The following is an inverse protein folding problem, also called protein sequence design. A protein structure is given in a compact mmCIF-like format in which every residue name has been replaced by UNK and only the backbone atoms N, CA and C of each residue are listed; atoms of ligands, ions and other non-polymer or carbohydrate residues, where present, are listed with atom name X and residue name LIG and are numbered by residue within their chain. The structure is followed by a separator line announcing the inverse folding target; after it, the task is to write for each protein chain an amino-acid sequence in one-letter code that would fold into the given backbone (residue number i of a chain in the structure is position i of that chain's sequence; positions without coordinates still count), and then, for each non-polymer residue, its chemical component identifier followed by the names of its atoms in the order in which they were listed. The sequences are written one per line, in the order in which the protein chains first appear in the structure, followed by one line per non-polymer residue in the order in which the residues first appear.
data_IF_837407024283
#
_entry.id   IF_837407024283
#
_cell.length_a   1.000
_cell.length_b   1.000
_cell.length_c   1.000
_cell.angle_alpha   90.00
_cell.angle_beta   90.00
_cell.angle_gamma   90.00
#
_symmetry.space_group_name_H-M   'P 1'
#
loop_
_entity.id
_entity.type
_entity.pdbx_description
1 polymer ?
#
# COMPACT_ATOMS: atom_id res chain seq x y z
N UNK A 1 28.93 15.57 1.77
CA UNK A 1 29.41 14.78 3.09
C UNK A 1 29.07 15.09 4.44
N UNK A 2 28.38 14.11 5.44
CA UNK A 2 28.71 14.84 6.49
C UNK A 2 30.40 14.38 7.13
N UNK A 3 30.40 14.70 7.72
CA UNK A 3 32.09 14.55 8.56
C UNK A 3 31.92 13.05 8.85
N UNK A 4 33.05 12.22 8.77
CA UNK A 4 33.42 10.76 9.05
C UNK A 4 33.26 10.41 10.73
N UNK A 5 33.72 11.52 11.25
CA UNK A 5 33.92 11.47 12.58
C UNK A 5 33.69 12.26 13.52
N UNK A 6 32.75 11.99 14.33
CA UNK A 6 32.27 13.26 15.79
C UNK A 6 33.36 13.19 16.55
N UNK A 7 33.60 14.85 16.90
CA UNK A 7 34.60 14.87 18.01
C UNK A 7 33.67 15.78 18.87
N UNK A 8 34.27 16.10 19.92
CA UNK A 8 33.81 16.59 21.33
C UNK A 8 34.83 17.65 21.58
N UNK A 9 34.22 18.46 21.86
CA UNK A 9 35.27 20.00 22.78
C UNK A 9 35.13 19.76 24.15
N UNK A 10 35.89 19.97 24.75
CA UNK A 10 35.69 19.21 26.81
C UNK A 10 36.01 20.79 27.06
N UNK A 11 35.87 20.79 28.10
CA UNK A 11 35.01 21.77 29.61
C UNK A 11 35.87 23.06 29.23
N UNK A 12 37.27 22.73 28.92
CA UNK A 12 38.48 23.36 29.00
C UNK A 12 38.91 24.32 27.43
N UNK A 13 38.17 23.32 26.04
CA UNK A 13 38.22 24.00 25.41
C UNK A 13 37.38 24.96 24.94
N UNK A 14 35.79 25.45 25.61
CA UNK A 14 34.63 26.02 25.67
C UNK A 14 35.02 27.13 25.85
N UNK A 15 34.81 28.35 25.28
CA UNK A 15 34.75 29.27 26.24
C UNK A 15 33.19 30.38 25.75
N UNK A 16 32.72 31.20 26.90
CA UNK A 16 31.94 31.83 26.76
C UNK A 16 31.58 32.97 25.65
N UNK A 17 30.24 32.28 25.09
CA UNK A 17 30.41 33.21 24.13
C UNK A 17 30.37 32.02 22.50
N UNK A 18 31.36 31.04 22.75
CA UNK A 18 30.82 29.81 21.41
C UNK A 18 30.06 29.67 21.21
N UNK A 19 29.86 29.32 20.11
CA UNK A 19 28.40 28.67 19.37
C UNK A 19 28.37 27.72 18.27
N UNK A 20 27.38 27.03 18.14
CA UNK A 20 27.18 25.96 17.13
C UNK A 20 26.30 25.77 16.59
N UNK A 21 25.83 25.70 15.22
CA UNK A 21 24.87 25.82 14.43
C UNK A 21 24.24 24.25 13.93
N UNK A 22 22.87 23.94 13.51
CA UNK A 22 22.81 23.05 12.95
C UNK A 22 21.11 23.63 12.11
N UNK A 23 20.89 23.12 10.79
CA UNK A 23 20.26 23.32 9.72
C UNK A 23 19.30 22.16 9.63
N UNK A 24 17.71 22.23 9.88
CA UNK A 24 16.73 20.95 9.43
C UNK A 24 15.68 21.74 8.75
N UNK A 25 15.55 21.03 7.09
CA UNK A 25 14.05 21.03 7.00
C UNK A 25 13.30 20.26 7.49
N UNK A 26 12.14 20.56 8.33
CA UNK A 26 10.82 19.85 8.29
C UNK A 26 10.28 18.78 7.16
N UNK A 27 10.45 17.73 7.50
CA UNK A 27 9.40 16.94 6.25
C UNK A 27 8.10 16.11 6.83
N UNK A 28 7.72 15.60 5.86
CA UNK A 28 6.25 15.23 6.72
C UNK A 28 6.73 13.90 7.24
N UNK A 29 7.60 13.10 6.75
CA UNK A 29 8.04 12.25 7.25
C UNK A 29 8.43 12.42 8.76
N UNK A 30 9.07 13.46 9.12
CA UNK A 30 10.10 13.91 10.30
C UNK A 30 8.79 14.05 11.68
N UNK A 31 7.40 14.59 10.90
CA UNK A 31 6.17 14.60 11.74
C UNK A 31 5.78 13.26 12.39
N UNK A 32 5.52 11.97 10.82
CA UNK A 32 5.16 11.07 11.53
C UNK A 32 5.93 9.95 12.48
N UNK A 33 7.18 10.01 11.85
CA UNK A 33 8.08 9.14 12.85
C UNK A 33 8.22 9.66 14.00
N UNK A 34 7.87 11.00 14.39
CA UNK A 34 8.16 11.66 15.67
C UNK A 34 6.41 11.32 16.56
N UNK A 35 5.58 11.54 15.58
CA UNK A 35 4.29 10.72 16.39
C UNK A 35 4.57 9.32 16.85
N UNK A 36 5.08 8.53 15.77
CA UNK A 36 5.18 7.27 16.12
C UNK A 36 6.06 6.89 17.25
N UNK A 37 7.25 7.76 17.31
CA UNK A 37 8.18 7.28 18.62
C UNK A 37 7.09 8.05 19.80
N UNK A 38 7.01 8.98 19.61
CA UNK A 38 6.29 9.59 21.20
C UNK A 38 4.93 9.19 21.47
N UNK A 39 4.28 8.66 20.59
CA UNK A 39 3.02 8.22 21.19
C UNK A 39 1.92 9.46 20.88
N UNK A 40 2.07 11.22 20.26
CA UNK A 40 1.71 12.27 20.31
C UNK A 40 0.89 11.52 18.96
N UNK A 41 -0.19 11.89 19.12
CA UNK A 41 -1.18 11.92 17.95
C UNK A 41 -2.31 12.63 17.24
N UNK A 42 -2.07 13.98 18.19
CA UNK A 42 -2.45 15.42 18.57
C UNK A 42 -3.54 15.64 16.88
N UNK A 43 -4.45 15.48 16.64
CA UNK A 43 -4.85 16.02 15.57
C UNK A 43 -3.84 17.13 14.58
N UNK A 44 -4.13 18.02 15.19
CA UNK A 44 -2.80 19.37 14.76
C UNK A 44 -1.75 18.83 13.75
N UNK A 45 -1.37 17.67 14.32
CA UNK A 45 0.19 17.26 13.51
C UNK A 45 -0.17 15.96 12.75
N UNK A 46 -1.32 15.60 13.01
CA UNK A 46 -1.67 14.14 11.97
C UNK A 46 -2.58 13.71 10.93
N UNK A 47 -3.30 14.46 11.23
CA UNK A 47 -4.42 14.99 10.72
C UNK A 47 -4.87 16.34 9.56
N UNK A 48 -4.60 16.28 8.50
CA UNK A 48 -4.61 17.43 7.29
C UNK A 48 -6.24 18.02 7.66
N UNK A 49 -7.45 17.07 7.79
CA UNK A 49 -8.12 18.11 7.54
C UNK A 49 -8.93 18.64 8.61
N UNK A 50 -8.73 18.50 10.05
CA UNK A 50 -8.44 19.42 11.41
C UNK A 50 -7.44 20.28 11.26
N UNK A 51 -6.17 19.82 10.74
CA UNK A 51 -5.65 20.81 10.91
C UNK A 51 -5.46 22.04 10.27
N UNK A 52 -6.20 22.22 8.85
CA UNK A 52 -7.07 22.73 8.11
C UNK A 52 -8.17 23.87 8.57
N UNK A 53 -8.71 23.38 9.35
CA UNK A 53 -10.14 23.71 10.09
C UNK A 53 -9.05 24.80 11.34
N UNK A 54 -8.01 24.31 11.53
CA UNK A 54 -7.71 24.78 12.84
C UNK A 54 -7.13 25.89 12.70
N UNK A 55 -6.59 27.01 14.07
CA UNK A 55 -5.98 27.97 13.75
C UNK A 55 -4.58 28.58 12.81
N UNK A 56 -4.12 27.12 12.67
CA UNK A 56 -2.50 26.70 12.34
C UNK A 56 -3.08 26.63 10.17
N UNK A 57 -4.17 26.26 9.91
CA UNK A 57 -4.56 25.85 8.48
C UNK A 57 -3.92 24.90 7.96
N UNK A 58 -2.63 24.38 8.48
CA UNK A 58 -2.01 23.30 7.97
C UNK A 58 -1.47 22.66 9.15
N UNK A 59 -1.10 21.63 8.64
CA UNK A 59 0.00 20.24 9.81
C UNK A 59 1.10 21.07 10.17
N UNK A 60 1.49 21.08 11.63
CA UNK A 60 2.27 21.85 11.79
C UNK A 60 3.13 20.71 12.73
N UNK A 61 4.61 20.68 12.83
CA UNK A 61 5.95 20.00 13.71
C UNK A 61 5.08 19.89 14.93
N UNK A 62 5.38 18.53 15.80
CA UNK A 62 5.64 18.82 17.09
C UNK A 62 6.73 19.67 17.64
N UNK A 63 6.32 20.13 18.71
CA UNK A 63 6.96 21.36 19.43
C UNK A 63 8.39 20.80 19.95
N UNK A 64 8.03 19.50 20.85
CA UNK A 64 9.60 18.80 21.02
C UNK A 64 10.60 18.87 20.31
N UNK A 65 9.96 18.40 18.70
CA UNK A 65 10.72 18.14 17.50
C UNK A 65 12.00 19.02 17.37
N UNK A 66 11.65 20.25 17.17
CA UNK A 66 12.93 21.39 17.76
C UNK A 66 13.34 21.23 18.83
N UNK A 67 12.87 21.07 20.07
CA UNK A 67 13.90 20.28 21.23
C UNK A 67 15.02 18.99 21.14
N UNK A 68 14.24 18.13 19.77
CA UNK A 68 14.96 17.60 20.10
C UNK A 68 15.97 16.99 18.89
N UNK A 69 15.98 18.45 18.22
CA UNK A 69 16.98 19.15 17.21
C UNK A 69 18.29 19.99 18.26
N UNK A 70 17.71 20.46 18.99
CA UNK A 70 18.71 21.19 20.16
C UNK A 70 19.68 20.27 20.94
N UNK A 71 18.53 18.76 21.33
CA UNK A 71 19.53 17.53 21.82
C UNK A 71 21.10 17.06 20.55
N UNK A 72 20.08 16.98 19.44
CA UNK A 72 21.46 16.97 18.26
C UNK A 72 22.61 17.59 18.92
N UNK A 73 22.62 19.10 18.52
CA UNK A 73 23.32 19.68 18.67
C UNK A 73 24.22 19.17 19.60
N UNK A 74 23.60 19.66 20.93
CA UNK A 74 24.19 19.40 22.32
C UNK A 74 25.20 18.20 22.55
N UNK A 75 24.89 16.67 21.69
CA UNK A 75 25.03 15.26 22.13
C UNK A 75 26.10 15.46 21.00
N UNK A 76 26.01 15.65 19.63
CA UNK A 76 26.69 15.37 18.46
C UNK A 76 27.58 16.64 17.71
N UNK A 77 27.41 17.58 18.18
CA UNK A 77 27.92 18.96 17.39
C UNK A 77 29.34 19.68 18.47
N UNK A 78 28.06 20.16 19.89
CA UNK A 78 28.75 21.71 20.74
C UNK A 78 27.87 21.54 22.11
N UNK A 79 29.00 21.01 23.04
CA UNK A 79 30.09 20.30 23.21
C UNK A 79 30.14 18.98 22.48
N UNK A 80 29.35 18.32 22.56
CA UNK A 80 29.50 17.28 21.28
C UNK A 80 29.35 15.87 22.37
N UNK A 81 29.84 14.83 21.82
CA UNK A 81 30.61 13.29 22.55
C UNK A 81 30.70 13.21 23.68
N UNK A 82 29.88 12.69 24.40
CA UNK A 82 30.30 12.75 26.05
C UNK A 82 29.49 13.94 27.05
N UNK A 83 28.96 14.78 26.22
CA UNK A 83 28.09 15.72 27.01
C UNK A 83 26.51 15.20 27.69
N UNK A 84 25.91 15.09 28.78
CA UNK A 84 24.81 14.86 29.39
C UNK A 84 24.09 15.84 29.76
N UNK A 85 22.89 15.71 29.17
CA UNK A 85 21.73 17.15 29.57
C UNK A 85 21.23 16.64 30.86
N UNK A 86 21.34 17.79 31.64
CA UNK A 86 21.17 18.09 32.87
C UNK A 86 19.38 18.69 32.79
N UNK A 87 19.24 19.92 32.48
CA UNK A 87 17.83 20.48 32.57
C UNK A 87 17.78 21.20 30.99
N UNK A 88 16.20 21.88 30.77
CA UNK A 88 16.22 22.29 29.56
C UNK A 88 14.69 23.43 29.93
N UNK A 89 14.50 24.19 29.51
CA UNK A 89 13.50 25.22 29.24
C UNK A 89 13.63 25.80 28.04
N UNK A 90 12.05 25.49 27.28
CA UNK A 90 11.57 25.58 25.99
C UNK A 90 10.49 26.76 26.15
N UNK A 91 10.34 27.81 25.24
CA UNK A 91 9.24 28.34 24.92
C UNK A 91 8.92 28.53 23.38
N UNK A 92 7.89 28.18 22.98
CA UNK A 92 7.57 27.95 22.10
C UNK A 92 6.67 29.62 21.40
N UNK A 93 7.22 29.69 20.38
CA UNK A 93 6.93 31.28 19.83
C UNK A 93 6.27 31.24 18.80
N UNK A 94 6.11 30.24 17.95
CA UNK A 94 5.88 30.30 16.27
C UNK A 94 5.77 28.47 15.86
N UNK A 95 4.62 28.11 15.35
CA UNK A 95 4.22 27.08 15.00
C UNK A 95 5.80 26.65 13.59
N UNK A 96 5.83 25.54 13.33
CA UNK A 96 7.07 25.26 12.50
C UNK A 96 5.89 24.25 11.40
N UNK A 97 5.83 24.92 10.14
CA UNK A 97 5.11 24.01 9.06
C UNK A 97 5.89 22.73 8.16
N UNK A 98 5.00 22.25 7.19
CA UNK A 98 5.95 21.22 6.18
C UNK A 98 7.05 22.02 5.29
N UNK A 99 8.13 21.94 5.03
CA UNK A 99 9.03 22.82 4.88
C UNK A 99 9.41 24.04 4.84
N UNK A 100 9.53 24.16 6.36
CA UNK A 100 10.26 25.30 6.93
C UNK A 100 11.23 24.92 7.22
N UNK A 101 12.54 25.65 7.24
CA UNK A 101 13.85 25.20 7.05
C UNK A 101 14.25 26.23 8.82
N UNK A 102 14.37 25.02 10.22
CA UNK A 102 14.98 25.51 11.16
C UNK A 102 16.18 25.50 11.28
N UNK A 103 16.76 26.66 11.52
CA UNK A 103 18.43 27.21 12.05
C UNK A 103 18.58 27.13 13.58
N UNK A 104 18.65 25.88 14.35
CA UNK A 104 19.20 26.36 15.73
C UNK A 104 20.58 26.76 16.37
N UNK A 105 20.49 27.18 17.05
CA UNK A 105 21.43 27.89 17.72
C UNK A 105 21.84 27.57 18.95
N UNK A 106 23.11 27.05 19.70
CA UNK A 106 23.31 26.75 20.94
C UNK A 106 24.74 27.85 20.95
N UNK A 107 23.92 28.51 22.15
CA UNK A 107 25.60 29.17 22.79
C UNK A 107 25.95 29.37 23.99
N UNK A 108 27.38 28.69 24.26
CA UNK A 108 27.68 28.86 25.64
C UNK A 108 27.30 30.39 26.63
N UNK A 109 26.54 30.63 27.32
CA UNK A 109 26.35 31.56 27.99
C UNK A 109 27.17 31.48 29.74
N UNK A 110 27.03 30.60 30.20
CA UNK A 110 27.79 30.21 31.67
C UNK A 110 28.75 28.89 31.80
N UNK A 111 29.67 28.65 32.65
CA UNK A 111 30.23 27.98 32.67
C UNK A 111 30.38 27.61 34.43
N UNK A 112 30.80 26.62 35.00
CA UNK A 112 30.86 26.32 36.18
C UNK A 112 31.68 25.64 36.86
N UNK A 113 32.90 25.54 37.14
CA UNK A 113 34.41 25.16 37.45
C UNK A 113 34.02 23.81 38.42
N UNK A 114 33.19 24.01 39.73
CA UNK A 114 33.23 23.41 40.24
C UNK A 114 32.47 22.09 39.87
N UNK A 115 31.65 21.53 38.95
CA UNK A 115 30.70 20.54 38.87
C UNK A 115 31.06 20.28 37.32
N UNK A 116 31.74 21.58 36.68
CA UNK A 116 31.97 21.24 34.77
C UNK A 116 30.50 21.63 34.39
N UNK A 117 29.66 21.82 35.19
CA UNK A 117 28.03 22.08 34.40
C UNK A 117 28.16 23.94 33.35
N UNK A 118 27.43 23.78 32.67
CA UNK A 118 27.77 25.05 31.31
C UNK A 118 26.08 25.02 31.15
N UNK A 119 25.83 26.35 30.91
CA UNK A 119 24.27 26.58 30.73
C UNK A 119 24.66 27.39 28.69
N UNK A 120 23.79 26.78 28.64
CA UNK A 120 24.12 27.22 26.73
C UNK A 120 22.46 27.99 26.50
N UNK A 121 22.49 29.01 25.54
CA UNK A 121 21.77 29.75 25.16
C UNK A 121 21.00 29.01 24.25
N UNK A 122 19.65 28.61 23.74
CA UNK A 122 19.27 27.85 22.66
C UNK A 122 17.91 28.89 22.04
N UNK A 123 18.40 28.89 20.47
CA UNK A 123 17.66 29.97 19.75
C UNK A 123 17.15 28.85 18.03
N UNK A 124 15.76 28.59 18.47
CA UNK A 124 15.69 28.21 16.84
C UNK A 124 15.10 29.74 15.78
N UNK A 125 15.21 29.50 14.65
CA UNK A 125 14.81 30.31 14.03
C UNK A 125 14.26 29.69 12.71
N UNK A 126 13.46 30.38 12.29
CA UNK A 126 13.39 29.79 10.78
C UNK A 126 13.78 30.25 9.39
N UNK A 127 13.60 29.85 8.11
CA UNK A 127 14.12 30.83 6.87
C UNK A 127 14.30 32.47 7.01
N UNK A 128 13.33 32.55 7.22
CA UNK A 128 12.83 34.46 7.85
C UNK A 128 13.30 35.13 8.64
N UNK A 129 14.16 34.07 9.38
CA UNK A 129 15.05 34.76 10.75
C UNK A 129 14.21 34.95 11.96
N UNK A 130 13.01 34.95 11.47
CA UNK A 130 12.48 34.54 12.68
C UNK A 130 11.98 33.59 14.00
N UNK A 131 11.95 33.86 15.51
CA UNK A 131 12.03 33.11 16.21
C UNK A 131 11.41 32.27 16.30
N UNK A 132 11.52 30.92 16.40
CA UNK A 132 10.47 29.54 16.77
C UNK A 132 10.16 29.14 18.47
N UNK A 133 11.33 28.47 18.94
CA UNK A 133 12.05 28.42 19.80
C UNK A 133 13.17 29.30 20.55
N UNK A 134 13.15 29.16 21.35
CA UNK A 134 14.07 30.23 22.19
C UNK A 134 13.84 29.60 24.69
N UNK A 135 15.25 29.11 24.65
CA UNK A 135 15.58 28.20 25.99
C UNK A 135 16.77 28.49 26.32
N UNK A 136 16.77 27.87 27.78
CA UNK A 136 18.23 27.24 28.29
C UNK A 136 18.81 25.87 28.63
N UNK A 137 19.73 25.31 28.09
CA UNK A 137 20.20 24.22 28.14
C UNK A 137 20.75 24.29 29.48
N UNK A 138 20.93 23.58 30.45
CA UNK A 138 22.24 22.92 31.44
C UNK A 138 22.44 21.76 30.77
N UNK A 139 23.61 21.55 30.67
CA UNK A 139 24.43 19.96 30.23
C UNK A 139 26.17 19.97 31.30
N UNK A 140 25.91 18.79 32.03
CA UNK A 140 27.60 18.19 32.24
C UNK A 140 28.50 18.21 31.02
N UNK A 141 29.49 19.24 31.08
CA UNK A 141 30.47 18.85 29.82
C UNK A 141 31.63 17.85 29.65
N UNK A 142 31.68 17.76 28.68
CA UNK A 142 32.98 16.58 28.82
C UNK A 142 34.34 17.19 29.20
N UNK A 143 35.05 16.66 29.86
CA UNK A 143 36.17 16.59 30.48
C UNK A 143 37.39 15.78 29.77
N UNK A 144 37.03 15.08 28.96
CA UNK A 144 38.03 13.85 28.30
C UNK A 144 37.74 14.49 26.55
N UNK A 145 38.74 13.85 25.72
CA UNK A 145 38.59 14.04 24.19
C UNK A 145 37.94 12.73 23.76
N UNK A 146 36.94 12.90 23.24
CA UNK A 146 36.33 11.92 22.76
C UNK A 146 36.11 12.33 20.96
N UNK A 147 36.74 11.16 20.26
CA UNK A 147 36.87 11.16 18.81
C UNK A 147 36.01 9.42 18.24
N UNK A 148 35.17 9.74 17.36
CA UNK A 148 34.84 8.44 17.22
C UNK A 148 33.99 8.83 15.78
N UNK A 149 33.74 7.70 15.01
CA UNK A 149 33.21 7.37 13.58
C UNK A 149 31.51 7.91 14.04
N UNK A 150 31.96 8.28 13.03
CA UNK A 150 29.81 8.77 13.13
C UNK A 150 29.45 7.52 12.52
N UNK A 151 28.31 7.42 13.13
CA UNK A 151 27.35 6.44 13.00
C UNK A 151 26.57 6.35 11.96
N UNK A 152 25.84 5.53 11.18
CA UNK A 152 25.22 5.49 10.09
C UNK A 152 23.92 4.94 11.13
N UNK A 153 22.98 5.95 10.40
CA UNK A 153 21.51 5.72 10.49
C UNK A 153 21.32 4.57 9.62
N UNK A 154 20.14 3.88 10.38
CA UNK A 154 19.13 2.81 9.30
C UNK A 154 18.51 3.68 8.55
N UNK A 155 17.81 3.29 7.01
CA UNK A 155 17.05 4.09 6.51
C UNK A 155 15.73 3.28 7.37
N UNK A 156 14.66 4.48 7.51
CA UNK A 156 13.35 4.10 7.86
C UNK A 156 12.39 4.80 7.11
N UNK A 157 11.78 3.55 6.56
CA UNK A 157 10.51 3.91 5.35
C UNK A 157 8.79 3.78 6.74
N UNK A 158 8.39 4.86 6.77
CA UNK A 158 7.05 4.56 7.44
C UNK A 158 5.94 3.79 6.08
N UNK A 159 5.50 3.27 6.73
CA UNK A 159 4.93 2.55 5.56
C UNK A 159 3.08 2.72 6.25
N UNK A 160 2.11 2.97 6.10
CA UNK A 160 0.59 3.03 6.15
C UNK A 160 -0.21 2.25 5.11
N UNK A 161 -0.07 0.80 5.74
CA UNK A 161 -0.91 -0.06 5.40
C UNK A 161 -2.38 0.24 4.77
N UNK A 162 -3.15 0.66 6.50
CA UNK A 162 -4.45 1.60 6.55
C UNK A 162 -4.93 2.30 5.67
N UNK A 163 -3.93 3.40 5.26
CA UNK A 163 -4.45 4.10 4.18
C UNK A 163 -4.37 3.85 2.68
N UNK A 164 -3.59 2.86 2.10
CA UNK A 164 -3.67 2.06 1.19
C UNK A 164 -5.17 1.93 1.10
N UNK A 165 -5.21 0.50 2.19
CA UNK A 165 -6.60 -0.21 2.15
C UNK A 165 -8.02 1.17 2.40
N UNK A 166 -7.66 1.77 3.12
CA UNK A 166 -8.72 2.91 2.96
C UNK A 166 -9.09 3.65 1.37
N UNK A 167 -7.88 4.18 0.75
CA UNK A 167 -8.20 4.56 -0.60
C UNK A 167 -8.74 3.79 -1.44
N UNK A 168 -8.32 2.44 -0.99
CA UNK A 168 -8.87 0.95 -2.38
C UNK A 168 -10.84 1.58 -1.28
N UNK A 169 -11.36 0.84 -0.77
CA UNK A 169 -12.08 1.14 0.20
C UNK A 169 -13.43 2.27 -0.50
N UNK A 170 -12.57 3.81 -0.06
CA UNK A 170 -13.16 4.86 -1.11
C UNK A 170 -13.81 4.94 -2.20
N UNK A 171 -12.99 4.18 -3.10
CA UNK A 171 -13.32 3.91 -4.78
C UNK A 171 -14.69 3.45 -4.98
N UNK A 172 -15.32 2.45 -3.80
CA UNK A 172 -16.58 2.06 -3.82
C UNK A 172 -17.71 3.05 -2.80
N UNK A 173 -17.36 4.22 -2.52
CA UNK A 173 -18.30 4.94 -2.00
C UNK A 173 -18.67 5.90 -2.87
N UNK A 174 -20.28 6.02 -2.56
CA UNK A 174 -21.44 6.63 -3.61
C UNK A 174 -21.66 5.51 -4.64
N UNK A 175 -21.30 4.39 -4.81
CA UNK A 175 -21.69 3.60 -5.82
C UNK A 175 -22.85 2.47 -5.05
N UNK A 176 -24.11 2.57 -6.25
CA UNK A 176 -24.98 1.60 -5.52
C UNK A 176 -24.46 -0.15 -5.32
N UNK A 177 -25.17 -0.28 -4.05
CA UNK A 177 -24.36 -1.63 -3.70
C UNK A 177 -25.20 -2.73 -4.38
N UNK A 178 -24.29 -3.43 -5.13
CA UNK A 178 -24.49 -4.42 -5.43
C UNK A 178 -24.88 -6.02 -4.98
N UNK A 179 -25.85 -7.30 -5.26
CA UNK A 179 -26.04 -8.31 -4.49
C UNK A 179 -25.05 -9.06 -4.82
N UNK A 180 -24.48 -9.49 -3.84
CA UNK A 180 -23.51 -10.90 -4.29
C UNK A 180 -23.94 -12.39 -3.11
N UNK A 181 -23.84 -13.37 -3.99
CA UNK A 181 -24.75 -14.24 -3.55
C UNK A 181 -23.11 -14.65 -3.00
N UNK A 182 -23.27 -15.76 -1.78
CA UNK A 182 -21.87 -16.07 -1.25
C UNK A 182 -22.25 -17.64 -0.37
N UNK A 183 -21.43 -18.59 -1.81
CA UNK A 183 -21.77 -20.31 -2.13
C UNK A 183 -21.03 -20.80 -0.77
N UNK A 184 -21.71 -21.38 0.20
CA UNK A 184 -21.52 -22.12 1.05
C UNK A 184 -20.66 -21.60 2.41
N UNK A 185 -20.66 -20.33 2.71
CA UNK A 185 -20.04 -19.22 3.58
C UNK A 185 -19.64 -19.50 5.25
N UNK A 186 -20.06 -21.37 5.15
CA UNK A 186 -19.71 -21.41 6.55
C UNK A 186 -18.61 -21.46 7.46
N UNK A 187 -17.49 -20.68 6.80
CA UNK A 187 -16.37 -20.30 7.97
C UNK A 187 -16.65 -18.74 8.29
N UNK A 188 -16.17 -18.79 9.64
CA UNK A 188 -16.27 -17.26 10.37
C UNK A 188 -15.90 -16.22 9.25
N UNK A 189 -14.75 -16.41 8.46
CA UNK A 189 -13.71 -15.53 8.01
C UNK A 189 -15.13 -14.89 6.93
N UNK A 190 -15.44 -16.02 6.16
CA UNK A 190 -16.45 -15.38 5.08
C UNK A 190 -17.57 -15.19 5.48
N UNK A 191 -18.45 -15.07 6.91
CA UNK A 191 -19.31 -14.55 7.26
C UNK A 191 -18.84 -12.95 7.51
N UNK A 192 -17.82 -12.86 8.37
CA UNK A 192 -17.09 -11.70 8.96
C UNK A 192 -17.06 -10.70 7.63
N UNK A 193 -16.65 -11.25 6.66
CA UNK A 193 -16.56 -9.89 5.40
C UNK A 193 -17.11 -9.90 4.63
N UNK A 194 -18.70 -10.87 4.81
CA UNK A 194 -20.02 -10.38 3.97
C UNK A 194 -20.70 -9.56 4.72
N UNK A 195 -20.35 -9.65 6.44
CA UNK A 195 -21.10 -8.69 7.32
C UNK A 195 -20.46 -7.18 6.93
N UNK A 196 -19.06 -7.06 6.94
CA UNK A 196 -18.28 -5.74 6.78
C UNK A 196 -18.73 -5.33 5.81
N UNK A 197 -18.66 -5.59 4.63
CA UNK A 197 -19.12 -5.49 3.31
C UNK A 197 -20.57 -5.18 3.33
N UNK A 198 -21.59 -5.36 4.26
CA UNK A 198 -23.20 -5.18 4.18
C UNK A 198 -22.74 -3.58 5.17
N UNK A 199 -22.53 -4.04 6.34
CA UNK A 199 -21.96 -2.61 7.30
C UNK A 199 -21.50 -1.36 6.72
N UNK A 200 -20.91 -1.71 5.80
CA UNK A 200 -20.01 -0.62 5.16
C UNK A 200 -20.52 -0.15 3.63
N UNK A 201 -21.84 -0.20 3.38
CA UNK A 201 -22.68 -0.47 2.33
C UNK A 201 -22.52 -0.54 0.93
N UNK A 202 -21.28 -1.76 0.71
CA UNK A 202 -20.67 -2.05 -0.32
C UNK A 202 -21.81 -3.20 -1.18
N UNK A 203 -22.23 -4.06 -0.48
CA UNK A 203 -22.66 -5.04 -1.14
C UNK A 203 -24.11 -5.56 -0.02
N UNK A 204 -25.20 -5.95 -1.13
CA UNK A 204 -26.09 -6.90 -0.50
C UNK A 204 -25.99 -8.45 -0.15
N UNK A 205 -25.58 -9.03 1.05
CA UNK A 205 -25.18 -10.48 1.03
C UNK A 205 -26.18 -11.33 0.81
N UNK A 206 -26.51 -12.52 0.21
CA UNK A 206 -26.84 -13.61 0.25
C UNK A 206 -26.26 -14.57 0.56
N UNK A 207 -26.27 -15.66 1.27
CA UNK A 207 -25.91 -16.53 2.41
C UNK A 207 -26.14 -17.27 1.83
N UNK A 208 -25.83 -18.65 1.37
CA UNK A 208 -26.48 -19.70 0.48
C UNK A 208 -25.89 -21.02 1.01
N UNK A 209 -26.37 -21.76 2.02
CA UNK A 209 -25.36 -23.32 2.39
C UNK A 209 -26.15 -23.80 3.64
N UNK A 210 -26.36 -24.71 4.40
CA UNK A 210 -26.90 -25.35 5.86
C UNK A 210 -27.12 -24.09 6.54
N UNK A 211 -28.34 -23.94 7.00
CA UNK A 211 -28.63 -22.81 7.51
C UNK A 211 -28.58 -22.38 9.24
N UNK A 212 -28.39 -24.45 9.33
CA UNK A 212 -27.60 -24.65 10.93
C UNK A 212 -26.35 -24.41 10.83
N UNK A 213 -25.25 -24.97 10.04
CA UNK A 213 -23.96 -24.52 10.01
C UNK A 213 -24.16 -22.93 9.60
N UNK A 214 -24.33 -22.29 9.04
CA UNK A 214 -24.04 -20.86 9.20
C UNK A 214 -24.66 -20.27 10.31
N UNK A 215 -25.44 -20.26 10.73
CA UNK A 215 -25.91 -19.94 12.07
C UNK A 215 -25.07 -19.71 13.38
N UNK A 216 -25.01 -21.30 13.51
CA UNK A 216 -23.82 -22.09 14.50
C UNK A 216 -22.19 -21.14 14.38
N UNK A 217 -21.83 -21.35 12.99
CA UNK A 217 -20.52 -20.56 13.15
C UNK A 217 -20.85 -18.62 13.52
N UNK A 218 -21.74 -18.34 12.60
CA UNK A 218 -22.24 -17.16 13.26
C UNK A 218 -22.38 -16.56 14.28
N UNK A 219 -23.05 -17.58 15.54
CA UNK A 219 -23.09 -17.37 17.42
C UNK A 219 -21.78 -17.78 17.59
N UNK A 220 -20.63 -19.29 17.21
CA UNK A 220 -19.19 -18.99 17.57
C UNK A 220 -18.41 -17.84 17.75
N UNK A 221 -18.55 -17.26 16.82
CA UNK A 221 -17.72 -15.61 15.89
C UNK A 221 -18.31 -14.63 16.78
N UNK A 222 -19.51 -14.61 17.25
CA UNK A 222 -20.68 -13.30 17.85
C UNK A 222 -20.78 -12.25 16.40
N UNK A 223 -20.91 -12.87 15.10
CA UNK A 223 -21.19 -12.44 14.29
C UNK A 223 -22.80 -12.10 13.71
N UNK A 224 -23.36 -10.77 13.61
CA UNK A 224 -24.77 -10.72 13.53
C UNK A 224 -26.01 -11.04 11.90
N UNK A 225 -26.46 -12.03 11.53
CA UNK A 225 -26.24 -12.31 10.39
C UNK A 225 -28.13 -11.73 10.35
N UNK A 226 -28.73 -10.48 10.85
CA UNK A 226 -29.99 -10.47 11.11
C UNK A 226 -30.34 -9.77 9.40
N UNK A 227 -29.50 -8.56 8.68
CA UNK A 227 -29.76 -7.75 7.71
C UNK A 227 -28.96 -8.96 6.33
N UNK A 228 -28.54 -10.07 7.01
CA UNK A 228 -28.27 -11.02 5.55
C UNK A 228 -29.40 -12.02 5.35
N UNK A 229 -29.28 -11.67 3.95
CA UNK A 229 -30.73 -13.07 3.60
C UNK A 229 -29.99 -14.15 3.85
N UNK A 230 -30.72 -15.15 4.10
CA UNK A 230 -29.92 -16.46 4.03
C UNK A 230 -30.82 -17.42 3.52
N UNK A 231 -30.37 -18.57 2.38
CA UNK A 231 -30.62 -19.07 1.68
C UNK A 231 -30.62 -20.43 2.15
N UNK A 232 -31.48 -21.26 2.58
CA UNK A 232 -31.09 -22.81 3.11
C UNK A 232 -30.50 -23.84 1.67
N UNK A 233 -29.14 -24.48 1.73
CA UNK A 233 -29.08 -25.71 1.03
C UNK A 233 -28.32 -26.56 1.82
N UNK A 234 -28.43 -27.96 0.94
CA UNK A 234 -28.43 -29.29 2.15
C UNK A 234 -26.28 -28.90 2.24
N UNK A 235 -25.57 -29.17 1.07
CA UNK A 235 -24.09 -29.02 0.83
C UNK A 235 -23.84 -27.99 0.24
N UNK A 236 -22.35 -27.94 -0.31
CA UNK A 236 -22.17 -26.91 -0.95
C UNK A 236 -22.32 -27.32 -2.62
N UNK A 237 -22.18 -28.53 -3.13
CA UNK A 237 -22.63 -28.58 -4.78
C UNK A 237 -24.14 -27.77 -4.67
N UNK A 238 -24.83 -28.23 -3.74
CA UNK A 238 -26.50 -27.39 -3.48
C UNK A 238 -26.24 -25.97 -3.86
N UNK A 239 -25.48 -25.32 -2.59
CA UNK A 239 -25.49 -24.08 -2.57
C UNK A 239 -25.18 -23.30 -3.71
N UNK A 240 -23.60 -24.24 -4.13
CA UNK A 240 -22.93 -23.40 -5.64
C UNK A 240 -24.24 -23.91 -6.96
N UNK A 241 -24.88 -24.72 -7.23
CA UNK A 241 -25.59 -24.54 -8.09
C UNK A 241 -26.97 -23.23 -7.85
N UNK A 242 -27.31 -23.19 -6.77
CA UNK A 242 -28.35 -21.61 -6.30
C UNK A 242 -27.60 -20.59 -7.00
N UNK A 243 -26.57 -20.80 -6.15
CA UNK A 243 -25.77 -19.28 -6.59
C UNK A 243 -25.31 -19.15 -8.23
N UNK A 244 -24.75 -19.84 -9.05
CA UNK A 244 -25.34 -20.22 -10.12
C UNK A 244 -26.41 -19.61 -10.98
N UNK A 245 -27.56 -20.09 -10.50
CA UNK A 245 -28.95 -19.91 -10.90
C UNK A 245 -29.45 -18.36 -10.84
N UNK A 246 -29.00 -17.96 -9.18
CA UNK A 246 -29.04 -16.55 -9.11
C UNK A 246 -28.20 -15.37 -10.18
N UNK A 247 -26.96 -15.95 -10.08
CA UNK A 247 -26.36 -14.98 -11.24
C UNK A 247 -26.64 -14.95 -12.55
N UNK A 248 -27.37 -16.53 -13.39
CA UNK A 248 -27.71 -16.48 -14.05
C UNK A 248 -29.61 -15.93 -14.23
N UNK A 249 -30.03 -15.86 -13.39
CA UNK A 249 -31.07 -14.86 -13.18
C UNK A 249 -31.41 -13.63 -13.27
N UNK A 250 -29.99 -13.18 -13.13
CA UNK A 250 -29.41 -11.97 -13.03
C UNK A 250 -29.96 -11.09 -11.12
N UNK A 251 -30.52 -12.25 -10.18
CA UNK A 251 -30.78 -11.98 -8.62
C UNK A 251 -29.08 -11.38 -8.14
N UNK A 252 -28.42 -12.24 -8.69
CA UNK A 252 -27.25 -11.97 -8.31
C UNK A 252 -26.09 -11.20 -9.05
N UNK A 253 -25.18 -10.23 -8.50
CA UNK A 253 -24.43 -9.60 -9.85
C UNK A 253 -22.98 -10.27 -9.23
N UNK A 254 -22.87 -10.76 -8.01
CA UNK A 254 -21.32 -11.06 -7.71
C UNK A 254 -21.59 -12.74 -7.29
N UNK A 255 -20.50 -13.32 -7.74
CA UNK A 255 -20.38 -14.15 -6.43
C UNK A 255 -19.46 -14.85 -6.02
N UNK A 256 -19.03 -15.21 -4.88
CA UNK A 256 -18.38 -14.96 -3.69
C UNK A 256 -18.12 -16.81 -3.26
N UNK A 257 -17.29 -17.41 -3.47
CA UNK A 257 -16.91 -18.34 -2.72
C UNK A 257 -16.62 -18.42 -1.13
N UNK A 258 -17.09 -19.42 -0.63
CA UNK A 258 -17.20 -20.12 0.29
C UNK A 258 -16.65 -20.66 1.07
N UNK A 259 -16.65 -22.17 1.56
CA UNK A 259 -15.74 -23.34 2.03
C UNK A 259 -16.06 -24.41 0.84
N UNK A 260 -15.34 -24.02 0.04
CA UNK A 260 -15.86 -25.03 -0.82
C UNK A 260 -14.04 -25.13 -1.84
N UNK A 261 -13.87 -26.72 -2.21
CA UNK A 261 -12.15 -26.19 -3.10
C UNK A 261 -12.21 -25.38 -4.65
N UNK A 262 -11.60 -24.60 -4.47
CA UNK A 262 -11.31 -24.01 -5.66
C UNK A 262 -11.63 -24.57 -7.10
N UNK A 263 -11.06 -25.92 -7.38
CA UNK A 263 -11.04 -26.54 -8.17
C UNK A 263 -12.57 -26.93 -8.43
N UNK A 264 -13.05 -27.49 -7.56
CA UNK A 264 -14.88 -27.59 -7.51
C UNK A 264 -15.64 -26.91 -7.94
N UNK A 265 -15.08 -25.77 -7.58
CA UNK A 265 -15.54 -24.02 -7.32
C UNK A 265 -15.86 -23.61 -8.89
N UNK A 266 -14.39 -23.65 -9.58
CA UNK A 266 -14.54 -22.64 -10.91
C UNK A 266 -14.94 -23.77 -12.05
N UNK A 267 -14.76 -25.32 -11.72
CA UNK A 267 -15.30 -26.08 -13.02
C UNK A 267 -16.94 -25.57 -13.33
N UNK A 268 -17.87 -26.20 -12.46
CA UNK A 268 -19.52 -25.26 -12.62
C UNK A 268 -19.45 -24.12 -13.26
N UNK A 269 -18.11 -23.00 -12.48
CA UNK A 269 -18.60 -21.49 -13.26
C UNK A 269 -18.08 -21.28 -14.80
N UNK A 270 -16.74 -22.05 -15.00
CA UNK A 270 -16.13 -21.98 -16.06
C UNK A 270 -17.66 -22.29 -17.30
N UNK A 271 -18.29 -23.20 -16.69
CA UNK A 271 -19.43 -23.74 -17.87
C UNK A 271 -20.69 -23.11 -17.84
N UNK A 272 -20.71 -22.30 -16.59
CA UNK A 272 -22.21 -21.81 -16.14
C UNK A 272 -22.43 -20.36 -16.75
N UNK A 273 -21.17 -20.00 -16.63
CA UNK A 273 -20.90 -18.35 -16.51
C UNK A 273 -19.96 -17.81 -18.15
N UNK A 274 -19.70 -18.74 -18.92
CA UNK A 274 -18.98 -18.68 -20.13
C UNK A 274 -20.19 -17.56 -20.96
N UNK A 275 -18.67 -16.54 -21.35
CA UNK A 275 -18.97 -15.09 -22.23
C UNK A 275 -18.28 -15.24 -23.61
N UNK A 276 -18.34 -15.01 -24.52
CA UNK A 276 -17.18 -14.88 -25.45
C UNK A 276 -15.56 -14.50 -24.80
N UNK A 277 -15.81 -14.34 -24.09
CA UNK A 277 -14.05 -14.07 -23.18
C UNK A 277 -13.95 -15.79 -22.65
N UNK A 278 -12.44 -15.87 -21.92
CA UNK A 278 -12.09 -16.74 -21.40
C UNK A 278 -12.10 -16.00 -19.86
N UNK A 279 -12.56 -16.89 -18.80
CA UNK A 279 -12.37 -17.11 -17.21
C UNK A 279 -10.83 -16.53 -17.15
N UNK A 280 -10.94 -15.38 -16.20
CA UNK A 280 -8.56 -15.60 -15.64
C UNK A 280 -9.50 -14.17 -14.15
N UNK A 281 -7.95 -14.34 -13.06
CA UNK A 281 -8.07 -14.25 -12.17
C UNK A 281 -7.23 -12.50 -12.29
N UNK A 282 -7.70 -11.53 -11.80
CA UNK A 282 -6.45 -10.29 -11.41
C UNK A 282 -6.46 -9.96 -10.46
N UNK A 283 -5.55 -9.84 -9.98
CA UNK A 283 -5.22 -9.11 -8.47
C UNK A 283 -4.83 -8.24 -8.79
N UNK A 284 -5.79 -7.18 -8.08
CA UNK A 284 -4.92 -5.83 -7.88
C UNK A 284 -3.66 -5.61 -6.32
N UNK A 285 -3.08 -5.06 -6.17
CA UNK A 285 -1.78 -5.11 -5.23
C UNK A 285 -1.17 -4.03 -5.10
N UNK A 286 -1.10 -3.13 -3.72
CA UNK A 286 -0.50 -2.08 -3.96
C UNK A 286 0.47 -2.45 -2.48
N UNK A 287 1.66 -2.43 -3.26
CA UNK A 287 3.15 -2.82 -2.00
C UNK A 287 3.71 -1.34 -1.83
N UNK A 288 4.10 -1.22 0.01
CA UNK A 288 4.62 -0.27 0.16
C UNK A 288 5.85 0.37 0.01
N UNK A 289 6.82 -0.12 -1.00
CA UNK A 289 8.01 0.37 -1.37
C UNK A 289 7.98 0.27 -2.93
N UNK A 290 6.41 0.12 -3.68
CA UNK A 290 6.34 0.74 -4.89
C UNK A 290 5.48 1.81 -5.02
N UNK A 291 5.44 2.67 -5.69
CA UNK A 291 4.55 4.26 -6.46
C UNK A 291 3.38 4.39 -6.20
N UNK A 292 3.09 2.91 -6.73
CA UNK A 292 1.71 2.73 -7.20
C UNK A 292 1.28 1.44 -7.45
N UNK A 293 -0.18 1.31 -7.27
CA UNK A 293 -0.47 -0.61 -7.28
C UNK A 293 -0.63 -0.40 -8.74
N UNK A 294 -0.26 -2.33 -8.88
CA UNK A 294 -0.50 -2.53 -10.14
C UNK A 294 -1.31 -3.74 -10.25
N UNK A 295 -1.39 -4.58 -11.30
CA UNK A 295 -2.41 -5.80 -11.66
C UNK A 295 -1.55 -7.31 -11.87
N UNK A 296 -1.79 -7.88 -11.43
CA UNK A 296 -1.10 -9.41 -11.86
C UNK A 296 -2.13 -10.21 -12.11
N UNK A 297 -2.03 -10.89 -13.40
CA UNK A 297 -2.95 -11.57 -14.02
C UNK A 297 -2.25 -13.12 -15.08
N UNK A 298 -2.16 -14.05 -15.15
CA UNK A 298 -3.13 -14.97 -14.50
C UNK A 298 -2.52 -15.80 -13.14
N UNK A 299 -3.44 -16.32 -12.01
CA UNK A 299 -2.33 -16.54 -10.79
C UNK A 299 -3.32 -17.74 -10.35
N UNK A 300 -4.38 -17.59 -11.07
CA UNK A 300 -5.96 -18.55 -9.76
C UNK A 300 -6.47 -19.92 -10.90
N UNK A 301 -6.71 -19.59 -12.08
CA UNK A 301 -7.74 -19.98 -13.36
C UNK A 301 -7.03 -20.39 -14.11
N UNK A 302 -6.55 -20.59 -15.00
CA UNK A 302 -5.27 -20.75 -16.09
C UNK A 302 -3.93 -21.33 -15.41
N UNK A 303 -4.05 -22.79 -15.74
CA UNK A 303 -2.74 -23.22 -15.05
C UNK A 303 -1.73 -22.99 -16.27
N UNK A 304 -1.62 -23.46 -17.50
CA UNK A 304 -0.61 -23.37 -18.52
C UNK A 304 -1.17 -22.56 -19.56
N UNK A 305 -1.62 -21.85 -20.06
CA UNK A 305 -2.45 -20.99 -20.70
C UNK A 305 -1.58 -21.18 -22.06
N UNK A 306 -2.59 -21.50 -23.24
CA UNK A 306 -1.51 -21.30 -24.48
C UNK A 306 -2.07 -19.84 -25.26
N UNK A 307 -1.49 -19.37 -26.05
CA UNK A 307 -1.14 -18.27 -26.58
C UNK A 307 -2.55 -17.55 -26.46
N UNK A 308 -3.59 -17.91 -27.47
CA UNK A 308 -5.07 -17.67 -27.38
C UNK A 308 -5.36 -17.05 -25.80
N UNK A 309 -5.23 -18.05 -25.27
CA UNK A 309 -5.70 -18.08 -23.62
C UNK A 309 -4.92 -16.54 -23.18
N UNK A 310 -3.58 -16.40 -23.26
CA UNK A 310 -3.53 -15.21 -22.81
C UNK A 310 -3.68 -14.20 -23.60
N UNK A 311 -4.10 -14.52 -24.74
CA UNK A 311 -5.09 -13.13 -25.23
C UNK A 311 -5.81 -12.27 -24.42
N UNK A 312 -6.55 -13.38 -24.21
CA UNK A 312 -8.38 -13.00 -23.31
C UNK A 312 -7.99 -12.65 -21.90
N UNK A 313 -6.92 -13.75 -21.65
CA UNK A 313 -5.96 -13.28 -20.41
C UNK A 313 -5.64 -11.43 -19.71
N UNK A 314 -4.77 -10.70 -21.01
CA UNK A 314 -3.96 -9.86 -21.08
C UNK A 314 -6.01 -9.01 -21.72
N UNK A 315 -6.67 -9.05 -22.43
CA UNK A 315 -7.72 -8.06 -22.33
C UNK A 315 -8.78 -7.69 -21.06
N UNK A 316 -8.90 -9.23 -20.54
CA UNK A 316 -9.49 -9.33 -19.40
C UNK A 316 -9.20 -8.20 -18.41
N UNK A 317 -7.37 -8.38 -18.48
CA UNK A 317 -6.37 -7.41 -17.29
C UNK A 317 -6.91 -5.62 -17.66
N UNK A 318 -6.32 -5.60 -18.74
CA UNK A 318 -6.93 -4.49 -19.17
C UNK A 318 -7.99 -3.77 -18.78
N UNK A 319 -9.06 -4.30 -19.29
CA UNK A 319 -10.68 -3.94 -19.08
C UNK A 319 -10.67 -3.57 -18.15
N UNK A 320 -10.15 -4.10 -17.21
CA UNK A 320 -9.91 -3.95 -15.14
C UNK A 320 -8.92 -2.89 -15.31
N UNK A 321 -8.61 -2.66 -15.58
CA UNK A 321 -7.43 -1.65 -15.33
C UNK A 321 -8.28 -0.40 -15.53
N UNK A 322 -8.61 -0.23 -16.94
CA UNK A 322 -9.74 0.52 -17.17
C UNK A 322 -10.81 0.95 -15.85
N UNK A 323 -11.09 0.08 -15.36
CA UNK A 323 -12.14 0.45 -14.22
C UNK A 323 -11.46 0.71 -13.05
N UNK A 324 -9.91 0.43 -13.22
CA UNK A 324 -9.38 1.04 -11.91
C UNK A 324 -8.96 2.37 -12.42
N UNK A 325 -9.17 2.80 -13.68
CA UNK A 325 -9.29 4.34 -14.12
C UNK A 325 -7.43 4.75 -14.63
N UNK A 326 -7.15 3.60 -14.86
CA UNK A 326 -6.00 3.63 -15.91
C UNK A 326 -6.02 3.73 -17.54
N UNK A 327 -6.06 4.70 -17.49
CA UNK A 327 -6.70 5.26 -19.21
C UNK A 327 -5.83 4.37 -20.25
N UNK A 328 -4.10 4.49 -20.23
CA UNK A 328 -3.32 4.13 -21.30
C UNK A 328 -2.54 2.89 -20.03
N UNK A 329 -3.06 1.58 -20.00
CA UNK A 329 -2.46 0.56 -19.14
C UNK A 329 -1.24 0.12 -19.76
N UNK A 330 0.05 0.20 -19.26
CA UNK A 330 1.17 -0.55 -19.57
C UNK A 330 1.63 -1.84 -19.06
N UNK A 331 1.42 -2.99 -19.93
CA UNK A 331 1.43 -4.09 -19.71
C UNK A 331 2.23 -4.96 -19.88
N UNK A 332 3.34 -5.19 -19.02
CA UNK A 332 4.66 -5.83 -19.16
C UNK A 332 3.70 -7.43 -19.40
N UNK A 333 4.47 -8.61 -20.46
CA UNK A 333 4.17 -9.77 -20.58
C UNK A 333 5.71 -10.40 -20.50
N UNK A 334 5.32 -10.84 -18.49
CA UNK A 334 6.84 -11.43 -18.02
C UNK A 334 7.14 -12.81 -18.50
N UNK A 335 8.25 -12.72 -18.38
CA UNK A 335 9.31 -14.24 -18.78
C UNK A 335 10.29 -14.11 -17.99
N UNK A 336 11.40 -14.87 -18.15
CA UNK A 336 12.44 -15.15 -17.13
C UNK A 336 13.49 -14.47 -17.58
N UNK A 337 13.53 -13.94 -18.74
CA UNK A 337 14.44 -13.12 -19.62
C UNK A 337 13.73 -12.01 -20.32
N UNK A 338 14.70 -10.82 -20.37
CA UNK A 338 14.24 -9.85 -22.03
C UNK A 338 14.55 -10.51 -23.42
N UNK A 339 15.18 -11.48 -23.71
CA UNK A 339 15.46 -11.69 -25.20
C UNK A 339 14.79 -12.81 -25.83
N UNK A 340 13.66 -12.96 -26.44
CA UNK A 340 13.13 -14.06 -27.85
C UNK A 340 14.10 -15.07 -27.04
N UNK A 341 13.72 -16.32 -26.88
CA UNK A 341 14.31 -17.96 -26.78
C UNK A 341 13.62 -18.72 -27.31
N UNK A 342 14.07 -19.37 -28.62
CA UNK A 342 13.42 -20.54 -28.92
C UNK A 342 12.64 -21.41 -28.13
N UNK A 343 13.39 -21.62 -26.50
CA UNK A 343 13.81 -23.04 -25.63
C UNK A 343 12.42 -22.49 -24.91
N UNK A 344 12.14 -21.00 -24.66
CA UNK A 344 11.55 -20.91 -23.69
C UNK A 344 10.69 -20.18 -24.04
N UNK A 345 9.04 -21.00 -23.75
CA UNK A 345 7.87 -20.62 -24.56
C UNK A 345 7.35 -19.18 -24.44
N UNK A 346 7.31 -18.80 -22.65
CA UNK A 346 6.88 -17.47 -22.30
C UNK A 346 7.34 -16.34 -22.97
N UNK A 347 9.01 -16.57 -23.32
CA UNK A 347 9.07 -15.11 -24.50
C UNK A 347 8.65 -15.38 -25.95
N UNK A 348 8.67 -15.98 -26.86
CA UNK A 348 8.02 -16.44 -27.66
C UNK A 348 6.60 -16.02 -27.72
N UNK A 349 5.94 -16.22 -26.77
CA UNK A 349 3.93 -15.73 -26.20
C UNK A 349 4.34 -14.58 -25.78
N UNK A 350 5.11 -13.81 -25.34
CA UNK A 350 5.37 -12.19 -25.34
C UNK A 350 5.55 -11.65 -26.52
N UNK A 351 6.23 -11.87 -27.14
CA UNK A 351 6.72 -11.39 -28.46
C UNK A 351 5.52 -11.50 -29.74
N UNK A 352 4.76 -12.60 -29.39
CA UNK A 352 3.85 -12.76 -29.96
C UNK A 352 2.73 -11.40 -30.04
N UNK A 353 2.20 -11.77 -28.73
CA UNK A 353 1.28 -10.80 -28.15
C UNK A 353 1.55 -9.79 -28.03
N UNK A 354 2.88 -8.71 -28.04
CA UNK A 354 3.08 -7.64 -28.29
C UNK A 354 2.94 -7.17 -29.48
N UNK A 355 3.00 -8.35 -30.84
CA UNK A 355 3.17 -7.75 -32.18
C UNK A 355 1.67 -7.31 -32.43
N UNK A 356 0.77 -8.86 -31.61
CA UNK A 356 -1.06 -8.52 -31.81
C UNK A 356 -1.33 -7.42 -31.31
N UNK A 357 -0.65 -6.80 -30.66
CA UNK A 357 -0.81 -5.04 -30.02
C UNK A 357 -0.85 -4.00 -30.81
N UNK A 358 0.71 -4.40 -31.30
CA UNK A 358 0.85 -3.17 -32.52
C UNK A 358 0.02 -3.91 -34.06
N UNK A 359 -0.55 -4.91 -33.82
CA UNK A 359 -1.69 -4.95 -35.51
C UNK A 359 -3.28 -5.00 -34.96
N UNK A 360 -3.53 -4.26 -33.47
CA UNK A 360 -4.69 -3.87 -33.08
C UNK A 360 -5.70 -5.17 -33.31
N UNK A 361 -4.83 -6.19 -32.45
CA UNK A 361 -5.78 -7.41 -32.09
C UNK A 361 -6.00 -7.24 -30.65
N UNK A 362 -5.11 -6.98 -29.99
CA UNK A 362 -5.10 -6.30 -28.56
C UNK A 362 -5.11 -4.54 -28.56
N UNK A 363 -6.10 -4.13 -28.41
CA UNK A 363 -6.08 -2.88 -27.88
C UNK A 363 -6.35 -2.12 -26.39
N UNK A 364 -6.37 -0.87 -26.00
CA UNK A 364 -6.58 -0.32 -25.22
C UNK A 364 -5.48 0.01 -23.89
N UNK A 365 -4.46 -0.77 -24.52
CA UNK A 365 -3.39 -0.23 -23.64
C UNK A 365 -1.85 -0.57 -24.42
N UNK A 366 -0.88 -0.13 -23.77
CA UNK A 366 0.64 -0.43 -24.69
C UNK A 366 1.64 -1.93 -23.79
N UNK A 367 1.58 -2.37 -24.63
CA UNK A 367 2.25 -4.13 -24.60
C UNK A 367 3.70 -3.96 -24.12
N UNK A 368 4.18 -4.87 -23.50
CA UNK A 368 5.85 -4.95 -24.31
C UNK A 368 6.18 -6.28 -23.47
N UNK A 369 7.08 -7.19 -24.42
CA UNK A 369 7.55 -8.53 -23.60
C UNK A 369 8.92 -8.62 -24.39
N UNK A 370 8.95 -9.61 -24.64
CA UNK A 370 9.42 -10.43 -22.80
C UNK A 370 10.23 -9.32 -21.71
N UNK A 371 9.66 -9.35 -20.57
CA UNK A 371 10.14 -8.50 -19.53
C UNK A 371 10.87 -9.39 -18.38
N UNK A 372 11.53 -9.36 -17.46
CA UNK A 372 11.98 -9.72 -16.45
C UNK A 372 10.87 -8.88 -15.66
N UNK A 373 10.81 -9.78 -14.03
CA UNK A 373 9.95 -8.75 -13.12
C UNK A 373 10.69 -7.85 -12.75
N UNK A 374 12.15 -7.61 -12.82
CA UNK A 374 12.67 -6.37 -11.83
C UNK A 374 12.52 -5.43 -13.35
N UNK A 375 12.85 -5.73 -13.92
CA UNK A 375 12.87 -4.95 -15.64
C UNK A 375 11.48 -4.39 -15.85
N UNK A 376 10.46 -4.69 -15.26
CA UNK A 376 8.89 -4.27 -15.17
C UNK A 376 8.40 -3.60 -14.65
N UNK A 377 8.73 -3.60 -13.32
CA UNK A 377 8.60 -2.56 -12.32
C UNK A 377 10.28 -1.45 -11.97
N UNK A 378 10.96 -1.84 -12.03
CA UNK A 378 12.10 -1.11 -11.72
C UNK A 378 12.51 0.04 -12.89
N UNK A 379 12.57 1.23 -12.73
CA UNK A 379 13.46 2.02 -14.28
C UNK A 379 14.71 2.09 -14.21
N UNK A 380 15.46 1.63 -13.02
CA UNK A 380 16.64 1.31 -13.02
C UNK A 380 17.77 0.32 -13.56
N UNK A 381 16.65 -0.81 -13.16
CA UNK A 381 16.85 -2.29 -13.55
C UNK A 381 16.73 -2.41 -15.18
N UNK A 382 15.77 -1.19 -16.32
CA UNK A 382 15.41 -1.25 -17.04
C UNK A 382 16.35 -0.56 -18.10
N UNK A 383 16.74 0.86 -16.88
CA UNK A 383 18.18 1.23 -18.13
C UNK A 383 19.42 0.72 -17.77
N UNK A 384 19.51 0.00 -16.82
CA UNK A 384 20.68 -1.30 -16.70
C UNK A 384 20.54 -2.44 -17.65
N UNK A 385 19.41 -3.05 -18.36
CA UNK A 385 19.50 -3.71 -19.23
C UNK A 385 19.59 -2.97 -20.72
N UNK A 386 19.85 -2.02 -20.58
CA UNK A 386 19.43 -1.03 -21.92
C UNK A 386 17.74 -1.47 -22.85
N UNK A 387 16.88 -1.60 -21.95
CA UNK A 387 15.69 -1.65 -21.85
C UNK A 387 14.86 -0.36 -22.77
N UNK A 388 15.01 -0.11 -24.66
CA UNK A 388 14.00 0.80 -24.96
C UNK A 388 12.46 0.72 -24.97
N UNK A 389 11.62 0.89 -23.86
CA UNK A 389 10.52 0.26 -23.89
C UNK A 389 9.72 0.98 -23.01
N UNK A 390 8.48 1.49 -23.41
CA UNK A 390 7.45 2.44 -22.91
C UNK A 390 6.87 1.85 -21.97
N UNK A 391 6.92 0.39 -21.40
CA UNK A 391 6.45 -0.13 -20.39
C UNK A 391 7.74 -0.68 -19.34
N UNK A 392 8.75 -0.90 -19.38
CA UNK A 392 9.83 -1.04 -18.86
C UNK A 392 10.43 -0.38 -17.57
N UNK A 393 9.75 -0.67 -16.28
CA UNK A 393 10.41 0.07 -15.07
C UNK A 393 9.03 0.92 -14.73
N UNK A 394 7.63 0.68 -15.52
CA UNK A 394 6.35 1.34 -15.05
C UNK A 394 5.64 0.72 -15.74
N UNK A 395 5.81 -0.78 -15.56
CA UNK A 395 4.11 -1.52 -15.79
C UNK A 395 3.33 -1.17 -14.90
N UNK A 396 1.81 -1.03 -15.02
CA UNK A 396 0.83 -1.38 -14.65
C UNK A 396 0.00 -2.31 -14.48
N UNK A 397 0.39 -3.56 -15.33
CA UNK A 397 -0.23 -4.34 -15.45
C UNK A 397 0.94 -5.58 -15.63
N UNK A 398 1.16 -6.66 -14.93
CA UNK A 398 1.81 -7.96 -14.98
C UNK A 398 1.20 -9.17 -15.51
N UNK A 399 1.59 -9.34 -16.55
CA UNK A 399 0.83 -10.45 -17.34
C UNK A 399 1.54 -12.30 -16.80
N UNK A 400 1.73 -12.76 -16.18
CA UNK A 400 2.60 -14.20 -15.94
C UNK A 400 2.29 -15.19 -16.91
N UNK A 401 3.24 -15.42 -17.06
CA UNK A 401 3.62 -16.86 -18.19
C UNK A 401 2.81 -18.09 -18.05
N UNK A 402 2.31 -18.50 -16.78
CA UNK A 402 1.75 -19.43 -15.75
C UNK A 402 1.25 -19.12 -14.88
N UNK A 403 0.40 -20.08 -14.28
CA UNK A 403 -0.28 -20.14 -12.83
C UNK A 403 0.76 -20.13 -12.22
N UNK A 404 1.47 -21.08 -12.08
CA UNK A 404 2.40 -20.96 -10.96
C UNK A 404 3.40 -20.02 -10.69
N UNK A 405 3.88 -19.49 -11.64
CA UNK A 405 4.88 -17.94 -11.70
C UNK A 405 4.18 -16.76 -11.51
N UNK A 406 2.78 -16.72 -11.77
CA UNK A 406 1.76 -15.39 -11.05
C UNK A 406 1.38 -15.84 -9.29
N UNK A 407 1.17 -16.97 -9.32
CA UNK A 407 0.81 -17.45 -8.02
C UNK A 407 2.28 -17.33 -6.88
N UNK A 408 2.70 -17.93 -7.31
CA UNK A 408 4.63 -17.80 -6.38
C UNK A 408 4.78 -15.36 -5.99
N UNK A 409 4.54 -15.41 -7.52
CA UNK A 409 4.92 -13.68 -7.34
C UNK A 409 3.91 -13.08 -6.31
N UNK A 410 2.52 -13.34 -6.53
CA UNK A 410 1.32 -12.52 -5.67
C UNK A 410 1.58 -12.71 -4.19
N UNK A 411 1.97 -14.35 -3.71
CA UNK A 411 2.45 -14.62 -2.55
C UNK A 411 3.95 -14.24 -1.85
N UNK A 412 4.49 -13.72 -3.06
CA UNK A 412 5.81 -13.50 -1.98
C UNK A 412 5.99 -11.95 -1.67
N UNK A 413 4.96 -11.34 -2.63
CA UNK A 413 4.43 -9.36 -2.45
C UNK A 413 3.46 -9.64 -1.14
N UNK A 414 2.41 -10.41 -0.88
CA UNK A 414 1.94 -10.43 -0.16
C UNK A 414 2.35 -10.58 1.50
N UNK A 415 3.16 -11.39 1.61
CA UNK A 415 3.66 -12.35 3.07
C UNK A 415 5.26 -11.42 3.17
N UNK A 416 6.06 -10.70 2.30
CA UNK A 416 7.31 -10.30 2.49
C UNK A 416 7.06 -9.17 1.72
N UNK A 417 6.40 -8.60 1.33
CA UNK A 417 6.59 -6.97 1.15
C UNK A 417 4.85 -6.19 1.35
N UNK A 418 4.73 -6.56 2.73
CA UNK A 418 3.55 -6.94 3.16
C UNK A 418 2.25 -5.52 2.10
N UNK A 419 2.26 -6.17 1.59
CA UNK A 419 0.91 -5.80 0.00
C UNK A 419 0.08 -5.77 0.50
N UNK A 420 -0.84 -4.63 0.55
CA UNK A 420 -2.86 -4.63 0.10
C UNK A 420 -2.97 -5.65 -1.10
N UNK A 421 -3.77 -6.43 -1.04
CA UNK A 421 -4.31 -7.30 -2.30
C UNK A 421 -5.48 -7.06 -1.90
N UNK A 422 -6.17 -7.28 -2.99
CA UNK A 422 -7.75 -7.83 -3.46
C UNK A 422 -7.36 -8.59 -5.34
N UNK A 423 -8.62 -9.64 -4.95
CA UNK A 423 -8.30 -10.53 -6.12
C UNK A 423 -9.81 -10.64 -6.77
N UNK A 424 -10.01 -11.01 -8.18
CA UNK A 424 -11.35 -10.88 -8.59
C UNK A 424 -10.98 -11.55 -10.14
N UNK A 425 -12.17 -13.02 -10.41
CA UNK A 425 -12.32 -13.31 -11.50
C UNK A 425 -12.80 -12.50 -12.36
N UNK A 426 -12.31 -12.57 -13.61
CA UNK A 426 -12.98 -11.58 -14.89
C UNK A 426 -13.68 -12.78 -16.21
N UNK A 427 -14.07 -11.74 -17.19
CA UNK A 427 -14.44 -12.72 -18.38
C UNK A 427 -15.62 -13.78 -18.15
N UNK A 428 -16.45 -13.43 -16.83
CA UNK A 428 -17.72 -14.34 -17.07
C UNK A 428 -19.07 -13.16 -17.04
N UNK A 429 -19.93 -14.16 -17.19
CA UNK A 429 -21.10 -13.04 -17.25
C UNK A 429 -21.52 -12.09 -15.44
N UNK A 430 -20.75 -12.47 -14.53
CA UNK A 430 -20.55 -12.03 -12.89
C UNK A 430 -19.14 -11.76 -12.89
N UNK A 431 -18.77 -10.93 -11.72
CA UNK A 431 -17.48 -11.11 -11.25
C UNK A 431 -17.52 -11.91 -10.34
N UNK A 432 -16.65 -12.88 -9.82
CA UNK A 432 -16.16 -13.51 -9.37
C UNK A 432 -15.23 -13.88 -8.08
N UNK A 433 -15.28 -13.95 -6.86
CA UNK A 433 -14.66 -13.47 -6.04
C UNK A 433 -13.88 -14.81 -5.31
N UNK A 434 -12.80 -15.32 -5.39
CA UNK A 434 -12.25 -16.24 -4.68
C UNK A 434 -11.51 -16.40 -3.70
N UNK A 435 -12.06 -17.00 -2.63
CA UNK A 435 -11.78 -17.21 -1.18
C UNK A 435 -10.28 -18.06 -0.96
N UNK A 436 -9.17 -17.17 -0.12
CA UNK A 436 -8.47 -17.45 0.32
C UNK A 436 -8.39 -18.11 1.33
N UNK A 437 -7.87 -19.49 2.02
CA UNK A 437 -8.02 -19.55 3.59
C UNK A 437 -7.24 -18.75 4.10
N UNK A 438 -5.91 -17.72 3.60
CA UNK A 438 -4.85 -17.38 4.91
C UNK A 438 -5.26 -16.11 4.71
N UNK A 439 -5.84 -15.13 3.04
CA UNK A 439 -6.55 -14.24 3.11
C UNK A 439 -7.19 -12.95 4.58
N UNK A 440 -6.74 -12.37 4.54
CA UNK A 440 -7.49 -11.37 5.66
C UNK A 440 -8.38 -11.01 5.65
N UNK A 441 -9.28 -10.60 6.49
CA UNK A 441 -10.69 -9.85 6.28
C UNK A 441 -10.25 -8.55 5.44
N UNK A 442 -9.53 -7.95 5.62
CA UNK A 442 -9.13 -6.84 4.81
C UNK A 442 -8.62 -7.49 3.49
N UNK A 443 -8.32 -8.14 2.99
CA UNK A 443 -8.19 -8.68 1.35
C UNK A 443 -9.39 -9.41 0.77
N UNK A 444 -9.61 -9.98 2.17
CA UNK A 444 -11.75 -10.05 1.41
C UNK A 444 -12.37 -9.37 1.17
N UNK A 445 -12.46 -7.80 2.44
CA UNK A 445 -13.00 -7.28 1.93
C UNK A 445 -12.63 -6.04 0.62
N UNK A 446 -11.71 -6.17 0.30
CA UNK A 446 -10.73 -5.46 -0.76
C UNK A 446 -11.44 -6.37 -2.44
N UNK A 447 -10.88 -7.84 -2.37
CA UNK A 447 -11.32 -8.49 -3.18
C UNK A 447 -13.23 -7.93 -3.50
N UNK A 448 -13.95 -7.97 -2.55
CA UNK A 448 -15.45 -7.38 -2.48
C UNK A 448 -15.77 -6.16 -3.18
N UNK A 449 -14.74 -5.22 -2.65
CA UNK A 449 -14.66 -3.60 -3.51
C UNK A 449 -14.58 -3.58 -4.96
N UNK A 450 -13.54 -4.52 -5.26
CA UNK A 450 -12.94 -4.69 -6.56
C UNK A 450 -13.96 -5.26 -7.57
N UNK A 451 -14.83 -6.42 -6.87
CA UNK A 451 -16.14 -6.72 -7.84
C UNK A 451 -17.32 -5.90 -7.56
N UNK A 452 -17.32 -5.54 -6.93
CA UNK A 452 -18.31 -4.04 -6.77
C UNK A 452 -18.15 -3.04 -8.35
N UNK A 453 -16.46 -2.70 -8.34
CA UNK A 453 -16.29 -2.16 -9.21
C UNK A 453 -16.59 -2.37 -10.84
N UNK A 454 -15.79 -3.62 -11.11
CA UNK A 454 -16.43 -4.43 -11.91
C UNK A 454 -18.04 -5.13 -12.31
N UNK A 455 -18.99 -5.27 -11.27
CA UNK A 455 -20.13 -5.13 -11.06
C UNK A 455 -20.93 -3.62 -12.11
N UNK A 456 -20.57 -2.58 -10.99
CA UNK A 456 -21.25 -1.20 -11.47
C UNK A 456 -20.57 -1.18 -13.00
N UNK A 457 -19.23 -1.18 -13.00
CA UNK A 457 -19.01 -0.99 -14.75
C UNK A 457 -19.63 -1.99 -15.40
N UNK A 458 -20.30 -2.68 -15.66
CA UNK A 458 -21.33 -3.35 -16.64
C UNK A 458 -22.24 -3.26 -16.60
N UNK A 459 -23.09 -2.05 -15.41
CA UNK A 459 -24.16 -1.70 -15.55
C UNK A 459 -24.46 -0.51 -16.15
N UNK A 460 -23.16 0.07 -16.46
CA UNK A 460 -23.22 1.09 -17.52
C UNK A 460 -23.25 0.80 -18.91
N UNK A 461 -24.33 1.48 -19.48
CA UNK A 461 -24.47 1.03 -21.38
C UNK A 461 -23.23 1.25 -21.91
N UNK A 462 -22.72 0.30 -22.32
CA UNK A 462 -21.55 -0.03 -23.09
C UNK A 462 -21.51 1.71 -24.25
N UNK A 463 -20.74 2.61 -23.86
CA UNK A 463 -20.73 3.75 -24.81
C UNK A 463 -19.50 3.32 -26.38
N UNK A 464 -20.68 3.27 -27.20
CA UNK A 464 -20.43 2.63 -28.48
C UNK A 464 -18.98 3.66 -28.82
N UNK A 465 -17.67 2.87 -28.36
CA UNK A 465 -16.54 3.52 -28.69
C UNK A 465 -16.56 3.56 -30.48
N UNK A 466 -17.06 4.78 -31.27
CA UNK A 466 -16.83 5.18 -32.84
C UNK A 466 -15.67 5.36 -32.91
#
# INVERSE_FOLDING_TARGET
MPAAFIENRTYDEIAIGDSATLTRTLKPEDIQLFAVMSGDVNPAHVDPEYAHSSMFQEVIAHGMWGGALISTVLGTEFPGPGTIYVSQTLRFSRPVKVGDTITIRITCKEKFEHNKHMIFDCLCTNQDGQKVIAGEAEVLAPTQKIKRERYELPEVTISDRWARYHRLIARAKGLSAATAVFAHPVQAESLQSAVAARDSGILRPVLVGPEKELRAAAEQSAIDLKLCRVVNAPHWRAALAQALDMARSGDAEIIVQGAIPTHEFLLPLIASLRTDRRLSHALYIDVPSYPRPFIISDMMVNIEPALEDKVEIVRNAVDFAHIMGIAEPKVAILAGVDTVMPKMRATLDAAALCKMADRGQITGAVLDGPLGFDNAVSPEAARGAHLNSPVAGQADVLIAPDLEAGNMLAKQLEHLADAVSGGVVLGGAVPVVLANRNDSIESRVASLVLALLVANHARQPRKELR
#
